data_IF_186519415506
#
_entry.id   IF_186519415506
#
_cell.length_a   1.000
_cell.length_b   1.000
_cell.length_c   1.000
_cell.angle_alpha   90.00
_cell.angle_beta   90.00
_cell.angle_gamma   90.00
#
_symmetry.space_group_name_H-M   'P 1'
#
loop_
_entity.id
_entity.type
_entity.pdbx_description
1 polymer ?
#
# COMPACT_ATOMS: atom_id res chain seq x y z
N UNK A 1 -5.85 5.74 -17.96
CA UNK A 1 -6.73 5.70 -16.38
C UNK A 1 -5.42 6.12 -15.44
N UNK A 2 -4.51 7.00 -15.05
CA UNK A 2 -3.60 7.29 -14.53
C UNK A 2 -3.78 6.78 -12.93
N UNK A 3 -3.16 5.69 -12.54
CA UNK A 3 -3.02 4.98 -11.15
C UNK A 3 -1.75 6.00 -10.48
N UNK A 4 -2.14 5.86 -9.30
CA UNK A 4 -1.57 7.24 -8.11
C UNK A 4 -0.25 6.57 -8.04
N UNK A 5 0.88 6.54 -8.78
CA UNK A 5 2.33 6.29 -8.30
C UNK A 5 3.09 7.78 -8.41
N UNK A 6 3.27 7.75 -7.12
CA UNK A 6 4.21 8.98 -6.70
C UNK A 6 5.35 9.36 -7.30
N UNK A 7 5.83 10.16 -8.57
CA UNK A 7 6.75 10.89 -9.31
C UNK A 7 7.77 12.22 -8.65
N UNK A 8 6.86 12.76 -7.81
CA UNK A 8 7.13 14.07 -7.56
C UNK A 8 7.04 14.39 -6.30
N UNK A 9 7.47 15.67 -5.28
CA UNK A 9 7.04 16.19 -4.38
C UNK A 9 7.47 17.60 -4.79
N UNK A 10 6.60 18.63 -3.83
CA UNK A 10 6.73 19.93 -4.29
C UNK A 10 6.29 20.63 -2.61
N UNK A 11 7.35 21.55 -2.18
CA UNK A 11 7.63 21.94 -1.13
C UNK A 11 7.31 23.72 -1.34
N UNK A 12 6.39 24.35 -0.50
CA UNK A 12 6.31 26.18 -0.83
C UNK A 12 6.13 26.52 1.02
N UNK A 13 6.12 27.47 1.27
CA UNK A 13 5.64 28.32 2.37
C UNK A 13 4.59 28.21 2.83
N UNK A 14 3.53 27.85 1.85
CA UNK A 14 1.97 27.57 2.42
C UNK A 14 1.79 26.54 1.03
N UNK A 15 0.18 26.01 1.31
CA UNK A 15 -0.51 24.94 0.80
C UNK A 15 -0.75 24.95 -0.52
N UNK A 16 -1.08 26.21 -0.88
CA UNK A 16 -1.64 26.48 -1.78
C UNK A 16 -0.70 26.91 -3.29
N UNK A 17 0.50 27.78 -2.66
CA UNK A 17 1.54 27.94 -3.50
C UNK A 17 2.45 26.22 -3.85
N UNK A 18 2.25 25.36 -2.69
CA UNK A 18 2.81 23.84 -3.15
C UNK A 18 1.97 23.29 -4.14
N UNK A 19 0.45 23.50 -4.35
CA UNK A 19 -0.37 23.00 -5.05
C UNK A 19 -0.31 23.49 -6.62
N UNK A 20 -0.05 24.60 -6.75
CA UNK A 20 0.06 25.75 -7.58
C UNK A 20 1.29 24.84 -8.69
N UNK A 21 2.48 24.79 -7.80
CA UNK A 21 3.40 24.07 -8.11
C UNK A 21 3.52 22.68 -8.57
N UNK A 22 2.63 21.86 -8.34
CA UNK A 22 2.06 20.43 -8.35
C UNK A 22 1.38 20.69 -9.80
N UNK A 23 0.86 21.49 -9.91
CA UNK A 23 0.08 21.22 -11.42
C UNK A 23 1.12 22.19 -12.80
N UNK A 24 2.54 22.55 -12.53
CA UNK A 24 3.40 22.73 -13.14
C UNK A 24 4.85 21.62 -13.90
N UNK A 25 4.02 20.36 -13.29
CA UNK A 25 4.93 19.27 -12.98
C UNK A 25 4.48 18.48 -14.57
N UNK A 26 5.63 18.52 -15.60
CA UNK A 26 5.46 17.62 -16.68
C UNK A 26 5.60 15.96 -16.89
N UNK A 27 5.35 15.53 -16.98
CA UNK A 27 5.68 13.77 -17.08
C UNK A 27 5.61 13.28 -18.48
N UNK A 28 6.48 12.40 -19.59
CA UNK A 28 5.84 11.73 -19.99
C UNK A 28 5.49 10.39 -19.96
N UNK A 29 4.36 9.89 -20.21
CA UNK A 29 4.47 8.06 -19.99
C UNK A 29 4.22 7.78 -21.16
N UNK A 30 4.45 6.35 -21.16
CA UNK A 30 4.26 5.15 -22.39
C UNK A 30 2.91 4.45 -21.45
N UNK A 31 2.08 4.72 -22.23
CA UNK A 31 0.38 4.00 -21.79
C UNK A 31 0.56 3.11 -21.78
N UNK A 32 0.15 1.83 -21.04
CA UNK A 32 0.38 0.34 -21.33
C UNK A 32 -1.03 0.04 -21.03
N UNK A 33 -1.73 -1.20 -21.54
CA UNK A 33 -2.94 -1.57 -21.11
C UNK A 33 -2.95 -2.15 -19.50
N UNK A 34 -3.80 -1.82 -18.47
CA UNK A 34 -4.28 -2.49 -17.03
C UNK A 34 -4.68 -3.55 -17.28
N UNK A 35 -3.63 -4.53 -16.54
CA UNK A 35 -3.77 -5.85 -15.90
C UNK A 35 -4.34 -4.95 -14.57
N UNK A 36 -5.86 -5.11 -15.06
CA UNK A 36 -6.89 -5.69 -13.39
C UNK A 36 -7.32 -6.29 -12.85
N UNK A 37 -7.10 -7.51 -14.14
CA UNK A 37 -7.83 -9.26 -13.28
C UNK A 37 -7.37 -9.85 -13.24
N UNK A 38 -7.35 -11.15 -11.76
CA UNK A 38 -6.34 -11.32 -11.65
C UNK A 38 -5.73 -13.03 -12.15
N UNK A 39 -7.03 -13.63 -12.86
CA UNK A 39 -6.90 -15.06 -13.39
C UNK A 39 -5.66 -14.58 -14.51
N UNK A 40 -6.52 -13.43 -15.43
CA UNK A 40 -5.23 -13.33 -16.22
C UNK A 40 -3.99 -12.88 -16.22
N UNK A 41 -4.09 -12.15 -15.19
CA UNK A 41 -2.09 -11.91 -14.45
C UNK A 41 -1.70 -13.17 -13.94
N UNK A 42 -2.63 -14.09 -14.18
CA UNK A 42 -1.16 -15.49 -13.80
C UNK A 42 -1.27 -16.54 -14.76
N UNK A 43 -2.10 -16.00 -16.05
CA UNK A 43 -1.59 -17.07 -17.47
C UNK A 43 -0.35 -16.16 -17.94
N UNK A 44 -0.47 -15.95 -19.37
CA UNK A 44 0.71 -15.15 -20.10
C UNK A 44 0.72 -14.08 -20.30
N UNK A 45 0.19 -12.85 -19.55
CA UNK A 45 0.31 -11.83 -19.40
C UNK A 45 1.30 -10.96 -19.17
N UNK A 46 1.23 -9.87 -19.73
CA UNK A 46 2.42 -8.48 -19.48
C UNK A 46 3.18 -9.02 -17.89
N UNK A 47 4.18 -9.05 -17.24
CA UNK A 47 4.78 -9.38 -16.67
C UNK A 47 4.97 -7.71 -15.24
N UNK A 48 4.06 -7.36 -14.20
CA UNK A 48 4.07 -5.87 -14.06
C UNK A 48 5.37 -5.97 -13.33
N UNK A 49 6.11 -7.21 -12.85
CA UNK A 49 7.20 -7.02 -11.45
C UNK A 49 8.16 -7.91 -12.09
N UNK A 50 9.80 -7.75 -11.83
CA UNK A 50 10.67 -8.34 -12.62
C UNK A 50 10.51 -9.95 -12.55
N UNK A 51 10.13 -10.33 -11.00
CA UNK A 51 9.88 -11.85 -10.55
C UNK A 51 8.77 -12.41 -11.13
N UNK A 52 7.52 -11.85 -11.73
CA UNK A 52 6.31 -12.11 -12.04
C UNK A 52 5.43 -11.38 -11.08
N UNK A 53 3.77 -12.05 -11.93
CA UNK A 53 2.99 -11.32 -11.40
C UNK A 53 1.99 -12.17 -9.80
N UNK A 54 2.61 -13.61 -9.83
CA UNK A 54 2.13 -14.64 -8.54
C UNK A 54 3.05 -14.07 -7.26
N UNK A 55 2.67 -13.16 -6.26
CA UNK A 55 3.64 -12.41 -5.72
C UNK A 55 3.86 -13.27 -4.58
N UNK A 56 2.84 -14.36 -4.22
CA UNK A 56 2.67 -15.62 -3.10
C UNK A 56 1.70 -16.88 -3.55
N UNK A 57 2.41 -18.04 -2.93
CA UNK A 57 1.13 -19.38 -3.49
C UNK A 57 1.54 -19.72 -1.96
N UNK A 58 0.27 -19.70 -1.25
CA UNK A 58 -0.15 -20.67 0.17
C UNK A 58 -0.65 -22.02 0.22
N UNK A 59 -0.22 -23.38 0.07
CA UNK A 59 -1.02 -24.39 -0.16
C UNK A 59 -1.27 -24.70 1.50
N UNK A 60 -2.08 -24.94 2.36
CA UNK A 60 -2.92 -25.65 3.48
C UNK A 60 -3.49 -26.39 3.12
N UNK A 61 -3.30 -27.73 3.94
CA UNK A 61 -3.61 -28.67 4.38
C UNK A 61 -3.80 -28.82 5.88
N UNK A 62 -5.05 -29.96 6.05
CA UNK A 62 -5.10 -30.72 7.35
C UNK A 62 -5.51 -31.61 7.27
N UNK A 63 -5.36 -32.45 8.12
CA UNK A 63 -6.10 -34.22 7.86
C UNK A 63 -6.05 -34.51 6.66
N UNK A 64 -6.88 -35.50 6.68
CA UNK A 64 -7.08 -36.59 5.32
C UNK A 64 -8.58 -36.00 4.25
N UNK A 65 -8.13 -34.93 3.59
CA UNK A 65 -9.66 -34.72 2.86
C UNK A 65 -10.21 -35.35 1.89
N UNK A 66 -9.44 -36.84 1.65
CA UNK A 66 -9.70 -37.72 0.50
C UNK A 66 -10.79 -38.56 1.54
N UNK A 67 -10.13 -39.43 2.83
CA UNK A 67 -10.99 -40.28 3.37
C UNK A 67 -12.17 -39.04 4.14
N UNK A 68 -12.14 -38.19 4.24
CA UNK A 68 -12.87 -37.05 5.11
C UNK A 68 -14.36 -37.13 4.25
N UNK A 69 -14.08 -36.49 2.64
CA UNK A 69 -14.88 -36.67 1.54
C UNK A 69 -15.62 -37.81 1.39
N UNK A 70 -14.81 -39.37 1.45
CA UNK A 70 -15.75 -40.34 1.10
C UNK A 70 -16.44 -40.89 2.36
N UNK A 71 -16.55 -40.48 3.47
CA UNK A 71 -16.91 -40.69 4.60
C UNK A 71 -18.08 -39.82 4.95
N UNK A 72 -18.31 -38.52 3.99
CA UNK A 72 -19.33 -37.29 4.53
C UNK A 72 -21.06 -37.53 3.58
N UNK A 73 -22.25 -37.22 4.45
CA UNK A 73 -23.50 -37.80 3.89
C UNK A 73 -23.37 -36.79 2.68
N UNK A 74 -22.78 -35.74 2.82
CA UNK A 74 -23.54 -34.72 1.86
C UNK A 74 -21.57 -33.42 1.83
N UNK A 75 -21.50 -33.56 1.05
CA UNK A 75 -20.58 -32.40 0.30
C UNK A 75 -20.93 -31.18 -0.43
N UNK A 76 -20.72 -30.25 0.07
CA UNK A 76 -21.34 -28.96 -0.71
C UNK A 76 -20.06 -27.96 -1.23
N UNK A 77 -19.72 -27.87 -2.45
CA UNK A 77 -18.74 -26.61 -3.13
C UNK A 77 -19.50 -25.06 -4.03
N UNK A 78 -18.79 -24.45 -3.49
CA UNK A 78 -19.27 -23.05 -4.12
C UNK A 78 -17.99 -21.94 -4.17
N UNK A 79 -18.46 -20.82 -4.95
CA UNK A 79 -17.40 -20.03 -5.32
C UNK A 79 -17.75 -18.60 -4.83
N UNK A 80 -16.85 -17.49 -4.39
CA UNK A 80 -17.44 -16.42 -3.56
C UNK A 80 -16.42 -15.71 -3.65
N UNK A 81 -16.97 -14.41 -4.30
CA UNK A 81 -15.64 -13.30 -4.54
C UNK A 81 -16.19 -12.11 -3.28
N UNK A 82 -15.24 -11.39 -3.06
CA UNK A 82 -15.53 -10.30 -2.25
C UNK A 82 -14.42 -9.27 -2.88
N UNK A 83 -15.78 -8.08 -3.26
CA UNK A 83 -14.76 -6.71 -3.79
C UNK A 83 -13.80 -5.99 -2.96
N UNK A 84 -13.07 -5.40 -3.25
CA UNK A 84 -12.18 -4.65 -2.41
C UNK A 84 -12.98 -3.51 -1.59
N UNK A 85 -12.55 -3.43 -0.31
CA UNK A 85 -13.19 -2.72 0.34
C UNK A 85 -11.97 -0.92 0.95
N UNK A 86 -12.61 0.14 1.08
CA UNK A 86 -11.81 1.24 1.43
C UNK A 86 -12.05 1.24 3.09
N UNK A 87 -10.69 1.33 3.77
CA UNK A 87 -11.39 1.31 5.20
C UNK A 87 -12.20 2.70 5.67
N UNK A 88 -12.07 3.97 4.81
CA UNK A 88 -13.20 4.94 4.59
C UNK A 88 -12.76 5.68 5.85
N UNK A 89 -11.49 5.82 6.45
CA UNK A 89 -11.03 6.40 8.04
C UNK A 89 -11.34 8.27 7.35
N UNK A 90 -12.03 8.85 8.70
CA UNK A 90 -12.69 9.94 9.07
C UNK A 90 -11.81 11.05 8.34
N UNK A 91 -10.46 10.84 9.25
CA UNK A 91 -9.12 11.81 8.98
C UNK A 91 -8.37 10.73 7.93
N UNK A 92 -8.21 12.11 7.14
CA UNK A 92 -7.10 11.81 5.72
C UNK A 92 -5.39 11.12 6.39
N UNK A 93 -4.98 10.02 5.79
CA UNK A 93 -3.41 9.85 5.43
C UNK A 93 -2.45 11.68 5.58
N UNK A 94 -2.20 11.78 6.96
CA UNK A 94 -1.47 12.98 7.29
C UNK A 94 -0.10 13.44 8.10
N UNK A 95 0.84 14.05 8.12
CA UNK A 95 1.79 13.93 8.62
C UNK A 95 2.42 15.36 8.60
N UNK A 96 3.52 15.84 9.99
CA UNK A 96 4.50 16.85 9.83
C UNK A 96 5.50 16.07 10.52
N UNK A 97 6.75 17.04 9.51
CA UNK A 97 8.53 16.14 9.89
C UNK A 97 8.94 17.61 10.43
N UNK A 98 9.40 17.93 11.84
CA UNK A 98 9.95 18.83 12.28
C UNK A 98 11.32 18.48 12.55
N UNK A 99 12.23 19.46 11.81
CA UNK A 99 13.66 19.39 12.36
C UNK A 99 14.43 19.58 13.70
N UNK A 100 15.47 18.56 14.47
CA UNK A 100 15.42 18.90 15.80
C UNK A 100 17.21 19.29 16.29
N UNK A 101 17.52 20.02 16.71
CA UNK A 101 18.42 21.22 16.95
C UNK A 101 20.09 20.22 17.11
N UNK A 102 19.65 19.04 17.81
CA UNK A 102 20.38 17.76 17.30
C UNK A 102 20.78 16.83 16.09
N UNK A 103 20.09 17.20 14.86
CA UNK A 103 20.30 17.00 13.82
C UNK A 103 19.11 15.70 13.18
N UNK A 104 18.10 15.26 14.07
CA UNK A 104 16.76 14.47 14.08
C UNK A 104 16.03 15.18 13.26
N UNK A 105 14.56 14.32 13.61
CA UNK A 105 13.45 14.48 12.83
C UNK A 105 12.56 13.81 13.92
N UNK A 106 11.70 15.11 14.53
CA UNK A 106 10.11 14.81 15.11
C UNK A 106 9.28 14.61 13.98
N UNK A 107 8.40 13.44 13.95
CA UNK A 107 7.55 13.40 13.35
C UNK A 107 6.14 13.01 13.80
N UNK A 108 5.18 13.88 13.63
CA UNK A 108 3.66 13.56 13.80
C UNK A 108 3.24 13.03 12.72
N UNK A 109 2.54 11.72 12.52
CA UNK A 109 1.76 10.60 11.90
C UNK A 109 0.88 10.57 12.18
N UNK A 110 -0.14 10.19 10.92
CA UNK A 110 -1.73 9.19 11.25
C UNK A 110 -1.62 8.18 10.99
N UNK A 111 -0.57 6.99 11.86
CA UNK A 111 -0.14 6.01 11.98
C UNK A 111 -0.47 5.23 12.84
N UNK A 112 -0.80 4.15 12.79
CA UNK A 112 -1.36 2.75 13.64
C UNK A 112 0.06 1.73 13.75
N UNK A 113 1.08 1.86 13.54
CA UNK A 113 2.40 1.37 13.71
C UNK A 113 2.81 2.44 14.11
N UNK A 114 3.78 2.73 15.48
CA UNK A 114 4.42 3.17 16.13
C UNK A 114 6.15 2.40 16.05
N UNK A 115 6.98 2.50 14.75
CA UNK A 115 8.42 2.24 14.45
C UNK A 115 9.36 2.78 15.69
N UNK A 116 9.96 2.50 16.22
CA UNK A 116 11.08 2.93 17.14
C UNK A 116 12.40 2.06 16.95
N UNK A 117 12.64 2.43 15.48
CA UNK A 117 13.96 1.74 14.30
C UNK A 117 14.79 3.17 14.92
N UNK A 118 16.33 2.43 15.55
CA UNK A 118 17.53 3.39 15.49
C UNK A 118 18.57 3.20 14.36
N UNK A 119 18.26 2.45 13.71
CA UNK A 119 19.04 1.89 12.36
C UNK A 119 18.98 2.20 11.27
N UNK A 120 19.14 3.33 10.49
CA UNK A 120 19.14 3.69 9.03
C UNK A 120 19.04 4.90 8.56
N UNK A 121 20.18 5.00 8.11
CA UNK A 121 20.50 7.19 7.82
C UNK A 121 19.86 8.39 8.58
N UNK A 122 18.53 8.30 9.10
CA UNK A 122 17.89 9.10 10.04
C UNK A 122 18.16 8.77 11.92
N UNK A 123 19.07 9.88 11.77
CA UNK A 123 19.52 9.41 13.29
C UNK A 123 18.64 9.37 14.43
N UNK A 124 17.75 10.18 14.60
CA UNK A 124 16.55 9.96 15.28
C UNK A 124 15.11 10.37 15.17
N UNK A 125 14.35 9.04 14.92
CA UNK A 125 12.84 9.69 14.66
C UNK A 125 12.17 9.35 16.32
N UNK A 126 11.57 10.48 16.58
CA UNK A 126 10.28 10.42 17.51
C UNK A 126 8.73 10.70 16.29
N UNK A 127 8.66 9.04 16.63
CA UNK A 127 7.25 9.41 16.30
C UNK A 127 6.22 9.94 17.43
N UNK A 128 5.42 10.79 17.10
CA UNK A 128 4.16 10.87 18.21
C UNK A 128 2.57 10.90 17.95
N UNK A 129 1.80 10.65 18.41
CA UNK A 129 0.18 10.55 18.13
C UNK A 129 0.08 12.39 17.69
N UNK A 130 -0.21 12.68 16.47
CA UNK A 130 -1.22 14.11 16.02
C UNK A 130 -2.24 14.65 17.73
N UNK A 131 -1.27 16.03 18.20
CA UNK A 131 -2.36 16.06 19.03
C UNK A 131 -3.56 16.32 19.36
N UNK A 132 -4.42 16.72 19.89
CA UNK A 132 -5.47 17.22 19.84
C UNK A 132 -5.71 18.99 19.90
N UNK A 133 -6.29 19.33 18.42
CA UNK A 133 -6.68 20.97 18.54
C UNK A 133 -7.72 21.16 18.41
#
# INVERSE_FOLDING_TARGET
MTRANRFALNAADDPETARQAARLVQVDYESLDPLTDAELALEDARRVHPDGNLVRHVKIRHGDLTAAREQADVVVTGEYEVGMQDQACLGPESGLALPTEDGGVELYVSSQAFVSESSGSYRKIRSRPCPEW
#
